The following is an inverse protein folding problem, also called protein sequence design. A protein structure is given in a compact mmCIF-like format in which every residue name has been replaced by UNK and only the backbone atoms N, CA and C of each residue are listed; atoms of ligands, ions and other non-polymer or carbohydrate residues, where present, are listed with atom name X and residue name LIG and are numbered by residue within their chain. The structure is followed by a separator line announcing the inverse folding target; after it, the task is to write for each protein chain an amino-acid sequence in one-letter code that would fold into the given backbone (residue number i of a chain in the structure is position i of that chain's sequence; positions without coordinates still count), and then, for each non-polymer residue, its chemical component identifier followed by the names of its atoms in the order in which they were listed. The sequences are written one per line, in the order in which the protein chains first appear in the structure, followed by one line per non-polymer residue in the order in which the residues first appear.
data_IF_523853700743
#
_entry.id   IF_523853700743
#
_cell.length_a   1.000
_cell.length_b   1.000
_cell.length_c   1.000
_cell.angle_alpha   90.00
_cell.angle_beta   90.00
_cell.angle_gamma   90.00
#
_symmetry.space_group_name_H-M   'P 1'
#
loop_
_entity.id
_entity.type
_entity.pdbx_description
1 polymer ?
#
# COMPACT_ATOMS: atom_id res chain seq x y z
N UNK A 1 -4.92 -26.63 20.93
CA UNK A 1 -3.85 -26.16 22.37
C UNK A 1 -2.94 -27.23 22.03
N UNK A 2 -2.90 -28.92 21.77
CA UNK A 2 -2.05 -29.53 22.06
C UNK A 2 -0.99 -29.50 21.07
N UNK A 3 -1.32 -28.71 19.73
CA UNK A 3 0.03 -28.57 18.90
C UNK A 3 0.98 -27.36 19.62
N UNK A 4 0.37 -26.34 19.83
CA UNK A 4 1.20 -25.18 20.45
C UNK A 4 1.92 -25.82 21.27
N UNK A 5 1.62 -26.80 22.33
CA UNK A 5 2.29 -27.42 23.50
C UNK A 5 3.37 -28.17 22.77
N UNK A 6 3.52 -28.87 21.74
CA UNK A 6 4.47 -29.85 21.23
C UNK A 6 5.47 -28.51 20.32
N UNK A 7 4.99 -27.99 20.03
CA UNK A 7 5.56 -26.65 19.33
C UNK A 7 6.66 -26.09 20.87
N UNK A 8 6.36 -25.84 21.34
CA UNK A 8 6.82 -25.29 23.01
C UNK A 8 8.34 -26.03 22.82
N UNK A 9 7.32 -27.33 23.45
CA UNK A 9 8.49 -28.55 23.85
C UNK A 9 9.69 -28.24 23.03
N UNK A 10 9.52 -28.53 21.30
CA UNK A 10 10.19 -28.58 20.12
C UNK A 10 10.98 -27.38 20.29
N UNK A 11 10.99 -26.41 21.24
CA UNK A 11 11.73 -24.86 20.79
C UNK A 11 11.35 -24.05 19.98
N UNK A 12 10.38 -24.75 19.21
CA UNK A 12 9.76 -23.61 17.65
C UNK A 12 9.66 -21.83 17.70
N UNK A 13 10.39 -21.33 17.39
CA UNK A 13 10.06 -19.91 17.49
C UNK A 13 8.77 -18.86 17.08
N UNK A 14 8.20 -19.63 15.70
CA UNK A 14 7.44 -18.98 15.62
C UNK A 14 6.32 -20.12 14.75
N UNK A 15 4.67 -19.52 15.74
CA UNK A 15 4.01 -20.69 14.73
C UNK A 15 2.79 -19.67 13.67
N UNK A 16 2.47 -19.82 12.63
CA UNK A 16 1.09 -19.14 11.82
C UNK A 16 0.19 -20.37 11.93
N UNK A 17 -0.79 -19.71 12.24
CA UNK A 17 -2.36 -20.25 12.70
C UNK A 17 -2.98 -19.48 11.89
N UNK A 18 -3.55 -20.39 10.78
CA UNK A 18 -4.78 -20.21 9.33
C UNK A 18 -5.91 -20.53 10.49
N UNK A 19 -5.90 -21.46 11.30
CA UNK A 19 -7.02 -21.59 11.50
C UNK A 19 -8.35 -20.46 12.52
N UNK A 20 -9.58 -20.41 11.93
CA UNK A 20 -10.50 -19.32 12.57
C UNK A 20 -11.25 -19.90 12.83
N UNK A 21 -11.97 -19.19 13.64
CA UNK A 21 -13.44 -19.75 14.68
C UNK A 21 -14.80 -19.58 13.92
N UNK A 22 -15.13 -20.66 14.33
CA UNK A 22 -16.56 -20.74 13.20
C UNK A 22 -17.39 -20.11 14.37
N UNK A 23 -17.42 -19.88 15.10
CA UNK A 23 -18.38 -18.82 16.16
C UNK A 23 -17.94 -18.10 17.21
N UNK A 24 -17.61 -16.23 16.65
CA UNK A 24 -17.28 -15.67 17.15
C UNK A 24 -18.53 -15.39 18.64
N UNK A 25 -19.35 -16.46 18.81
CA UNK A 25 -20.19 -16.01 19.77
C UNK A 25 -20.70 -17.75 20.06
N UNK A 26 -19.72 -18.47 21.08
CA UNK A 26 -20.52 -19.30 21.72
C UNK A 26 -21.17 -18.49 22.85
N UNK A 27 -23.24 -19.20 22.97
CA UNK A 27 -23.49 -18.99 23.77
C UNK A 27 -23.59 -19.40 25.48
N UNK A 28 -22.19 -20.62 25.51
CA UNK A 28 -21.95 -21.37 26.44
C UNK A 28 -20.60 -20.74 27.50
N UNK A 29 -20.27 -19.61 27.04
CA UNK A 29 -19.06 -19.15 27.89
C UNK A 29 -17.93 -19.41 27.31
N UNK A 30 -17.80 -20.57 26.47
CA UNK A 30 -16.82 -21.02 26.49
C UNK A 30 -15.00 -19.70 25.32
N UNK A 31 -14.04 -19.78 26.01
CA UNK A 31 -12.96 -19.07 25.55
C UNK A 31 -13.18 -19.34 24.10
N UNK A 32 -13.15 -18.03 23.24
CA UNK A 32 -12.89 -18.10 21.76
C UNK A 32 -11.19 -18.59 21.75
N UNK A 33 -10.85 -19.19 19.92
CA UNK A 33 -9.72 -19.58 20.03
C UNK A 33 -8.41 -18.80 20.03
N UNK A 34 -9.19 -17.05 20.44
CA UNK A 34 -8.08 -15.95 20.36
C UNK A 34 -7.74 -16.04 21.80
N UNK A 35 -8.68 -16.05 22.64
CA UNK A 35 -8.26 -16.08 24.41
C UNK A 35 -7.57 -17.22 24.79
N UNK A 36 -7.91 -18.43 23.99
CA UNK A 36 -7.01 -19.72 24.71
C UNK A 36 -5.52 -19.66 23.76
N UNK A 37 -5.35 -19.20 22.86
CA UNK A 37 -3.93 -18.70 22.58
C UNK A 37 -3.48 -17.75 23.31
N UNK A 38 -4.29 -16.57 23.08
CA UNK A 38 -3.25 -15.99 24.34
C UNK A 38 -2.88 -16.08 26.05
N UNK A 39 -3.86 -16.93 26.63
CA UNK A 39 -3.36 -17.57 27.64
C UNK A 39 -2.58 -18.19 27.87
N UNK A 40 -2.53 -19.04 26.51
CA UNK A 40 -1.51 -20.40 26.59
C UNK A 40 0.02 -19.25 26.31
N UNK A 41 -0.19 -18.24 25.70
CA UNK A 41 1.00 -17.55 25.65
C UNK A 41 1.13 -16.83 26.71
N UNK A 42 0.41 -16.30 27.63
CA UNK A 42 0.91 -15.75 28.79
C UNK A 42 1.22 -16.56 29.92
N UNK A 43 0.77 -17.67 29.63
CA UNK A 43 1.38 -18.57 30.83
C UNK A 43 2.77 -19.32 31.27
N UNK A 44 3.59 -19.07 30.04
CA UNK A 44 4.80 -20.04 29.30
C UNK A 44 5.46 -19.24 28.54
N UNK A 45 6.53 -18.69 28.44
CA UNK A 45 7.47 -18.29 27.31
C UNK A 45 7.18 -19.56 25.82
N UNK A 46 7.58 -19.49 24.85
CA UNK A 46 7.29 -20.15 24.06
C UNK A 46 7.02 -19.39 22.10
N UNK A 47 6.49 -20.12 21.44
CA UNK A 47 6.66 -19.48 19.82
C UNK A 47 6.03 -18.08 19.93
N UNK A 48 6.37 -17.00 18.96
CA UNK A 48 5.40 -15.73 18.72
C UNK A 48 4.93 -16.57 18.19
N UNK A 49 3.54 -15.79 17.30
CA UNK A 49 1.94 -16.10 16.94
C UNK A 49 1.87 -15.32 15.90
N UNK A 50 1.82 -16.19 15.14
CA UNK A 50 1.02 -14.98 13.36
C UNK A 50 -0.47 -15.45 13.10
N UNK A 51 -1.32 -14.83 13.28
CA UNK A 51 -2.49 -14.93 13.46
C UNK A 51 -3.38 -15.05 14.78
N UNK A 52 -4.64 -15.69 15.01
CA UNK A 52 -5.00 -16.84 14.03
C UNK A 52 -5.57 -15.89 13.08
N UNK A 53 -6.80 -17.32 12.07
CA UNK A 53 -7.58 -16.41 11.04
C UNK A 53 -6.36 -15.89 9.98
N UNK A 54 -5.81 -16.34 9.28
CA UNK A 54 -4.93 -15.65 8.52
C UNK A 54 -4.52 -16.75 7.35
N UNK A 55 -3.92 -15.91 6.24
CA UNK A 55 -2.90 -16.92 5.21
C UNK A 55 -1.95 -17.16 5.52
N UNK A 56 -1.32 -16.30 6.45
CA UNK A 56 -0.20 -17.05 6.58
C UNK A 56 1.13 -15.69 6.58
N UNK A 57 2.43 -16.29 5.57
CA UNK A 57 3.38 -15.27 5.12
C UNK A 57 4.35 -15.31 3.59
N UNK A 58 4.23 -14.40 3.01
CA UNK A 58 5.05 -14.80 1.85
C UNK A 58 6.43 -13.72 2.28
N UNK A 59 7.59 -14.65 1.35
CA UNK A 59 8.67 -13.97 1.39
C UNK A 59 9.45 -14.61 0.23
N UNK A 60 9.43 -13.88 -0.87
CA UNK A 60 10.17 -13.93 -2.23
C UNK A 60 11.65 -14.52 -2.34
N UNK A 61 12.78 -14.27 -1.77
CA UNK A 61 13.53 -14.58 -1.30
C UNK A 61 13.76 -15.87 -1.20
N UNK A 62 13.04 -16.15 -0.09
CA UNK A 62 13.05 -17.56 0.84
C UNK A 62 12.36 -18.53 -0.39
N UNK A 63 11.29 -18.19 -0.69
CA UNK A 63 10.57 -19.23 -2.06
C UNK A 63 8.94 -19.94 -0.74
N UNK A 64 9.11 -19.19 0.53
CA UNK A 64 7.70 -19.31 0.75
C UNK A 64 6.42 -18.44 0.65
N UNK A 65 5.67 -19.02 0.10
CA UNK A 65 3.97 -18.46 -0.55
C UNK A 65 3.20 -18.89 0.39
N UNK A 66 1.60 -18.67 -0.14
CA UNK A 66 0.34 -18.50 0.52
C UNK A 66 -0.22 -20.03 -0.44
N UNK A 67 0.52 -19.98 -1.37
CA UNK A 67 -0.24 -21.48 -2.34
C UNK A 67 1.16 -21.20 -3.37
N UNK A 68 1.10 -22.98 -3.92
CA UNK A 68 2.57 -23.04 -4.97
C UNK A 68 2.58 -22.18 -6.05
N UNK A 69 1.36 -21.39 -6.99
CA UNK A 69 1.54 -20.99 -7.91
C UNK A 69 1.41 -19.24 -8.05
N UNK A 70 1.12 -19.24 -6.96
CA UNK A 70 1.65 -17.55 -6.29
C UNK A 70 2.73 -16.75 -6.55
N UNK A 71 2.11 -15.73 -7.22
CA UNK A 71 3.56 -14.65 -7.94
C UNK A 71 5.22 -14.74 -6.93
N UNK A 72 6.33 -15.29 -7.27
CA UNK A 72 7.23 -15.52 -7.26
C UNK A 72 8.30 -14.24 -7.09
N UNK A 73 8.26 -13.13 -8.21
CA UNK A 73 9.37 -12.69 -8.84
C UNK A 73 9.63 -11.36 -7.80
N UNK A 74 10.80 -11.14 -7.25
CA UNK A 74 11.35 -10.20 -6.10
C UNK A 74 10.59 -9.17 -5.96
N UNK A 75 10.54 -7.78 -5.07
CA UNK A 75 10.16 -6.77 -5.30
C UNK A 75 10.63 -5.87 -4.13
N UNK A 76 10.66 -4.49 -3.73
CA UNK A 76 10.32 -4.03 -2.83
C UNK A 76 9.74 -3.18 -2.44
N UNK A 77 8.37 -3.89 -2.63
CA UNK A 77 6.92 -3.46 -1.44
C UNK A 77 6.86 -4.71 -0.41
N UNK A 78 6.83 -4.20 0.88
CA UNK A 78 6.12 -5.28 1.74
C UNK A 78 4.81 -4.93 2.18
N UNK A 79 3.58 -5.93 2.34
CA UNK A 79 2.67 -5.43 2.53
C UNK A 79 1.85 -6.77 3.97
N UNK A 80 1.53 -5.35 4.67
CA UNK A 80 0.98 -5.92 5.65
C UNK A 80 -0.59 -5.92 5.83
N UNK A 81 -0.73 -6.70 5.94
CA UNK A 81 -3.04 -7.21 5.97
C UNK A 81 -3.36 -8.11 7.31
N UNK A 82 -4.29 -6.98 7.63
CA UNK A 82 -4.99 -7.86 8.90
C UNK A 82 -6.16 -8.88 7.88
N UNK A 83 -6.95 -8.44 6.59
CA UNK A 83 -7.73 -9.53 5.51
C UNK A 83 -6.38 -10.30 4.94
N UNK A 84 -6.74 -11.71 5.15
CA UNK A 84 -5.84 -12.68 4.21
C UNK A 84 -6.88 -12.49 2.82
N UNK A 85 -7.86 -12.12 2.17
CA UNK A 85 -8.09 -11.78 0.95
C UNK A 85 -7.82 -10.55 0.01
N UNK A 86 -7.47 -9.37 0.97
CA UNK A 86 -6.46 -8.03 0.10
C UNK A 86 -4.94 -9.04 -0.12
N UNK A 87 -4.54 -9.52 1.17
CA UNK A 87 -3.08 -10.38 1.07
C UNK A 87 -2.91 -11.07 -0.03
N UNK A 88 -4.01 -12.03 -0.71
CA UNK A 88 -3.68 -12.82 -1.57
C UNK A 88 -4.15 -12.07 -2.80
N UNK A 89 -5.40 -11.47 -2.99
CA UNK A 89 -5.53 -10.46 -4.08
C UNK A 89 -4.68 -9.41 -4.64
N UNK A 90 -3.78 -8.47 -3.43
CA UNK A 90 -2.90 -7.52 -3.57
C UNK A 90 -1.59 -8.06 -4.69
N UNK A 91 -1.55 -9.62 -4.36
CA UNK A 91 -0.56 -10.12 -4.33
C UNK A 91 -0.40 -10.86 -6.09
N UNK A 92 -1.37 -10.89 -6.73
CA UNK A 92 -2.21 -11.47 -7.68
C UNK A 92 -2.40 -9.97 -8.98
N UNK A 93 -3.18 -9.40 -8.15
CA UNK A 93 -3.62 -8.08 -8.60
C UNK A 93 -1.79 -7.16 -9.22
N UNK A 94 -1.38 -7.34 -7.97
CA UNK A 94 0.09 -6.48 -8.33
C UNK A 94 1.03 -7.27 -9.22
N UNK A 95 0.95 -9.00 -9.25
CA UNK A 95 1.77 -9.30 -10.42
C UNK A 95 1.28 -8.47 -11.83
N UNK A 96 0.08 -8.48 -12.27
CA UNK A 96 -0.43 -8.31 -13.25
C UNK A 96 -0.18 -7.07 -14.20
N UNK A 97 -0.09 -6.17 -12.96
CA UNK A 97 0.35 -4.55 -13.06
C UNK A 97 1.69 -3.94 -12.41
N UNK A 98 2.48 -5.06 -12.53
CA UNK A 98 3.90 -4.53 -12.28
C UNK A 98 4.33 -4.45 -10.97
N UNK A 99 3.62 -4.66 -9.86
CA UNK A 99 4.10 -4.91 -8.72
C UNK A 99 4.28 -5.64 -8.03
N UNK A 100 5.82 -5.69 -7.65
CA UNK A 100 6.33 -6.48 -6.69
C UNK A 100 6.71 -6.67 -5.14
N UNK A 101 6.58 -7.90 -4.74
CA UNK A 101 6.93 -7.80 -3.05
C UNK A 101 7.76 -8.71 -2.84
N UNK A 102 8.47 -7.78 -1.57
CA UNK A 102 9.50 -8.90 -0.78
C UNK A 102 9.17 -9.10 0.12
N UNK A 103 7.96 -9.27 0.75
CA UNK A 103 7.37 -10.22 1.55
C UNK A 103 5.56 -9.74 1.85
N UNK A 104 5.06 -10.28 2.29
CA UNK A 104 3.72 -10.43 2.92
C UNK A 104 2.89 -11.05 3.68
N UNK A 105 2.39 -9.98 4.70
CA UNK A 105 2.21 -10.91 6.25
C UNK A 105 0.28 -10.70 5.95
N UNK A 106 -0.23 -11.62 6.11
CA UNK A 106 -1.23 -11.74 6.80
C UNK A 106 -1.65 -12.15 8.04
N UNK A 107 -1.87 -11.17 9.37
CA UNK A 107 -1.75 -11.09 10.40
C UNK A 107 -3.15 -11.49 11.17
N UNK A 108 -4.00 -11.74 10.30
CA UNK A 108 -5.62 -12.02 10.89
C UNK A 108 -6.01 -11.34 12.49
N UNK A 109 -6.30 -12.36 13.56
CA UNK A 109 -6.74 -11.49 14.60
C UNK A 109 -5.68 -11.04 15.73
N UNK A 110 -4.55 -11.16 15.02
CA UNK A 110 -3.35 -10.47 15.98
C UNK A 110 -3.15 -10.73 17.16
N UNK A 111 -3.45 -12.00 18.07
CA UNK A 111 -3.50 -12.43 19.14
C UNK A 111 -2.13 -12.16 19.80
N UNK A 112 -1.01 -12.25 19.17
CA UNK A 112 0.64 -12.31 19.47
C UNK A 112 0.67 -10.85 18.78
N UNK A 113 1.56 -11.48 17.32
CA UNK A 113 2.39 -10.47 16.58
C UNK A 113 0.94 -9.40 16.24
N UNK A 114 0.92 -8.28 16.18
CA UNK A 114 0.20 -7.49 15.52
C UNK A 114 0.90 -6.28 14.44
N UNK A 115 0.41 -5.67 14.02
CA UNK A 115 0.74 -4.29 13.15
C UNK A 115 2.02 -3.75 13.63
N UNK A 116 2.28 -3.21 14.84
CA UNK A 116 3.29 -2.27 14.97
C UNK A 116 4.71 -3.24 15.12
N UNK A 117 4.65 -4.82 15.38
CA UNK A 117 5.88 -5.83 15.14
C UNK A 117 6.45 -5.76 13.89
N UNK A 118 5.05 -5.86 12.96
CA UNK A 118 5.38 -5.81 11.50
C UNK A 118 6.60 -4.46 11.12
N UNK A 119 5.60 -3.49 11.64
CA UNK A 119 6.28 -2.32 10.81
C UNK A 119 7.51 -2.34 11.37
N UNK A 120 7.85 -2.86 12.63
CA UNK A 120 9.39 -1.95 13.27
C UNK A 120 10.25 -3.18 12.90
N UNK A 121 9.98 -4.21 11.89
CA UNK A 121 10.72 -5.36 11.49
C UNK A 121 10.86 -4.61 10.00
N UNK A 122 10.10 -4.41 9.12
CA UNK A 122 9.53 -3.57 7.69
C UNK A 122 10.82 -2.58 7.79
N UNK A 123 10.82 -1.68 8.88
CA UNK A 123 11.48 -0.36 9.10
C UNK A 123 13.16 -0.49 8.58
N UNK A 124 13.30 -1.54 9.45
CA UNK A 124 15.33 -2.35 9.25
C UNK A 124 15.28 -3.43 8.11
N UNK A 125 14.29 -3.85 7.81
CA UNK A 125 14.59 -4.74 6.53
C UNK A 125 15.33 -4.31 5.24
N UNK A 126 16.25 -4.93 4.72
CA UNK A 126 16.86 -4.08 3.45
C UNK A 126 16.40 -4.50 2.46
N UNK A 127 15.37 -5.53 1.89
CA UNK A 127 15.25 -5.89 1.23
C UNK A 127 13.56 -4.77 0.95
N UNK A 128 13.38 -4.50 1.31
CA UNK A 128 12.12 -3.51 1.92
C UNK A 128 12.37 -2.07 1.71
N UNK A 129 11.80 -1.49 0.11
CA UNK A 129 11.79 -0.02 0.10
C UNK A 129 10.60 0.68 0.59
N UNK A 130 9.09 0.04 0.47
CA UNK A 130 8.03 0.36 0.25
C UNK A 130 6.56 -0.66 1.77
N UNK A 131 6.41 0.07 2.83
CA UNK A 131 5.32 -0.73 3.47
C UNK A 131 4.07 -0.25 2.75
N UNK A 132 3.18 -0.73 2.10
CA UNK A 132 1.60 -1.16 2.48
C UNK A 132 0.79 -1.76 3.91
N UNK A 133 -0.35 -0.76 4.03
CA UNK A 133 -0.60 -1.60 4.86
C UNK A 133 -2.23 -1.67 4.61
N UNK A 134 -2.93 -2.46 5.21
CA UNK A 134 -4.29 -2.82 4.94
C UNK A 134 -4.72 -3.31 6.62
N UNK A 135 -5.68 -2.27 7.70
CA UNK A 135 -5.81 -2.35 8.72
C UNK A 135 -7.25 -2.13 9.01
N UNK A 136 -7.83 -2.93 9.71
CA UNK A 136 -9.46 -2.46 10.16
C UNK A 136 -9.27 -1.98 11.90
N UNK A 137 -8.65 -2.20 12.55
CA UNK A 137 -8.22 -1.99 13.95
C UNK A 137 -6.78 -2.06 14.52
N UNK A 138 -6.07 -1.34 15.54
CA UNK A 138 -5.36 -1.77 15.87
C UNK A 138 -5.30 -1.75 17.70
N UNK A 139 -4.61 -2.98 18.53
CA UNK A 139 -4.90 -3.42 19.96
C UNK A 139 -3.83 -1.96 20.67
N UNK A 140 -2.55 -1.42 20.19
CA UNK A 140 -1.75 -1.09 20.91
C UNK A 140 -1.80 0.68 19.65
N UNK A 141 -2.70 1.26 19.73
CA UNK A 141 -2.43 2.56 18.72
C UNK A 141 -1.38 3.46 19.19
N UNK A 142 -1.01 3.58 20.74
CA UNK A 142 -0.06 4.36 20.74
C UNK A 142 1.52 3.78 20.29
N UNK A 143 1.60 2.05 20.20
CA UNK A 143 3.26 1.83 19.19
C UNK A 143 2.64 1.77 17.90
N UNK A 144 1.46 1.59 17.62
CA UNK A 144 1.20 1.58 16.06
C UNK A 144 2.00 2.52 15.42
N UNK A 145 1.53 3.95 15.99
CA UNK A 145 1.88 5.47 15.39
C UNK A 145 2.84 6.07 15.29
N UNK A 146 3.62 5.39 16.52
CA UNK A 146 5.07 5.66 16.71
C UNK A 146 5.72 4.59 15.54
N UNK A 147 5.73 3.72 14.93
CA UNK A 147 6.27 2.62 14.18
C UNK A 147 6.26 2.98 13.12
N UNK A 148 4.76 3.72 12.73
CA UNK A 148 4.92 4.30 11.27
C UNK A 148 5.69 5.55 10.92
N UNK A 149 6.71 5.81 11.59
CA UNK A 149 7.79 6.41 11.19
C UNK A 149 9.29 6.57 11.17
N UNK A 150 9.71 7.55 10.71
CA UNK A 150 9.98 7.91 9.31
C UNK A 150 11.28 6.90 8.18
N UNK A 151 11.28 6.49 8.50
CA UNK A 151 12.85 5.51 7.46
C UNK A 151 12.18 5.08 6.06
N UNK A 152 11.18 4.75 5.70
CA UNK A 152 10.63 4.47 4.32
C UNK A 152 8.81 4.65 4.21
N UNK A 153 9.03 4.89 3.26
CA UNK A 153 7.23 5.22 3.05
C UNK A 153 6.63 4.14 3.41
N UNK A 154 5.21 4.65 4.28
CA UNK A 154 4.19 3.80 4.52
C UNK A 154 3.11 4.33 3.93
N UNK A 155 2.64 3.47 3.52
CA UNK A 155 0.72 3.33 2.67
C UNK A 155 0.03 2.68 3.50
N UNK A 156 -1.01 3.31 4.31
CA UNK A 156 -2.18 2.63 5.00
C UNK A 156 -3.44 3.03 4.51
N UNK A 157 -4.08 1.88 3.45
CA UNK A 157 -5.24 1.73 3.64
C UNK A 157 -6.04 1.10 5.25
N UNK A 158 -6.84 2.11 5.68
CA UNK A 158 -7.72 1.75 6.59
C UNK A 158 -9.43 1.82 6.85
N UNK A 159 -9.45 0.06 6.81
CA UNK A 159 -10.72 -0.72 6.46
C UNK A 159 -11.67 0.11 7.90
N UNK A 160 -12.93 0.38 7.82
CA UNK A 160 -13.76 0.67 8.82
C UNK A 160 -13.74 1.83 9.47
N UNK A 161 -13.94 3.31 8.73
CA UNK A 161 -13.91 4.19 8.57
C UNK A 161 -15.12 5.25 8.81
N UNK A 162 -16.23 4.43 7.90
CA UNK A 162 -17.82 5.11 8.61
C UNK A 162 -18.09 4.12 9.30
N UNK A 163 -19.71 4.29 9.96
CA UNK A 163 -19.80 4.17 10.71
C UNK A 163 -20.59 2.72 10.65
N UNK A 164 -20.78 2.39 9.33
CA UNK A 164 -21.02 0.88 9.08
C UNK A 164 -20.08 -0.55 8.92
N UNK A 165 -18.78 0.43 8.53
CA UNK A 165 -17.65 -0.36 8.47
C UNK A 165 -17.32 -0.56 9.73
N UNK A 166 -17.17 0.28 10.44
CA UNK A 166 -16.82 -0.17 11.83
C UNK A 166 -17.90 -1.01 12.50
N UNK A 167 -18.88 -1.04 12.25
CA UNK A 167 -19.70 -2.12 12.76
C UNK A 167 -19.32 -3.44 12.06
N UNK A 168 -19.07 -3.78 10.67
CA UNK A 168 -18.43 -4.33 10.03
C UNK A 168 -17.29 -5.20 10.23
N UNK A 169 -16.63 -4.35 10.84
CA UNK A 169 -15.00 -4.50 10.91
C UNK A 169 -15.30 -5.40 12.27
N UNK A 170 -15.90 -4.46 13.12
CA UNK A 170 -16.31 -4.76 14.63
C UNK A 170 -16.63 -6.66 14.99
N UNK A 171 -17.91 -6.84 14.12
CA UNK A 171 -17.85 -8.06 14.14
C UNK A 171 -17.42 -9.41 13.48
N UNK A 172 -16.29 -8.83 12.43
CA UNK A 172 -15.05 -9.43 11.88
C UNK A 172 -14.03 -10.00 12.71
N UNK A 173 -13.34 -8.52 13.36
CA UNK A 173 -12.14 -9.18 14.13
C UNK A 173 -12.03 -8.14 15.08
N UNK A 174 -13.14 -7.74 15.88
CA UNK A 174 -13.41 -7.50 17.17
C UNK A 174 -12.52 -6.45 17.62
N UNK A 175 -12.01 -5.60 17.29
CA UNK A 175 -11.13 -4.71 16.95
C UNK A 175 -12.05 -3.60 16.92
N UNK A 176 -11.83 -2.48 18.30
CA UNK A 176 -12.92 -1.58 18.25
C UNK A 176 -12.15 -0.22 17.16
N UNK A 177 -13.25 -0.07 15.77
CA UNK A 177 -12.73 1.30 14.94
C UNK A 177 -12.80 2.44 15.79
N UNK A 178 -11.30 3.24 15.43
CA UNK A 178 -11.34 4.89 16.15
C UNK A 178 -11.85 5.53 15.36
N UNK A 179 -12.32 6.73 15.64
CA UNK A 179 -12.80 7.67 14.74
C UNK A 179 -11.88 8.19 13.41
N UNK A 180 -12.65 8.32 12.76
CA UNK A 180 -12.10 8.51 10.72
C UNK A 180 -11.00 9.35 11.31
N UNK A 181 -11.27 10.88 11.90
CA UNK A 181 -10.80 12.07 11.93
C UNK A 181 -9.32 11.85 12.88
N UNK A 182 -9.84 10.79 13.93
CA UNK A 182 -8.59 10.83 14.98
C UNK A 182 -7.17 9.84 13.80
N UNK A 183 -8.05 8.55 12.94
CA UNK A 183 -6.80 7.91 11.91
C UNK A 183 -6.51 9.12 10.83
N UNK A 184 -6.54 10.16 10.44
CA UNK A 184 -6.50 10.18 9.44
C UNK A 184 -5.14 11.54 9.87
N UNK A 185 -5.45 12.07 11.28
CA UNK A 185 -4.83 13.31 12.18
C UNK A 185 -3.51 12.55 12.63
N UNK A 186 -3.35 11.27 13.02
CA UNK A 186 -2.20 10.22 13.53
C UNK A 186 -1.59 9.41 12.45
N UNK A 187 -2.08 9.53 11.68
CA UNK A 187 -1.47 9.60 10.00
C UNK A 187 -0.52 10.34 9.64
N UNK A 188 -1.38 11.40 9.10
CA UNK A 188 -0.32 12.54 9.19
C UNK A 188 0.96 13.22 9.75
N UNK A 189 0.34 12.90 11.02
CA UNK A 189 1.07 13.44 12.07
C UNK A 189 2.68 12.51 12.25
N UNK A 190 2.14 11.21 11.63
CA UNK A 190 2.94 10.08 12.10
C UNK A 190 3.92 10.08 9.94
N UNK A 191 3.52 10.82 9.51
CA UNK A 191 4.47 10.64 8.00
C UNK A 191 4.01 9.70 7.04
N UNK A 192 3.00 8.83 7.47
CA UNK A 192 2.34 7.93 7.01
C UNK A 192 1.11 8.43 5.47
N UNK A 193 1.39 7.65 4.72
CA UNK A 193 0.34 8.44 3.76
C UNK A 193 -1.01 7.39 3.55
N UNK A 194 -2.15 7.90 3.63
CA UNK A 194 -3.13 7.43 3.60
C UNK A 194 -4.20 7.04 2.33
N UNK A 195 -4.20 5.47 1.79
CA UNK A 195 -5.09 5.78 0.60
C UNK A 195 -6.21 5.30 1.21
N UNK A 196 -7.37 5.19 0.23
CA UNK A 196 -8.69 5.09 0.52
C UNK A 196 -9.20 3.73 -0.25
N UNK A 197 -8.70 3.08 -1.05
CA UNK A 197 -9.16 2.25 -1.67
C UNK A 197 -8.23 0.67 -2.24
N UNK A 198 -8.36 0.13 -2.35
CA UNK A 198 -7.40 -1.26 -3.08
C UNK A 198 -6.45 -0.71 -4.40
N UNK A 199 -7.38 -0.54 -5.07
CA UNK A 199 -6.45 0.28 -5.90
C UNK A 199 -5.02 1.77 -5.74
N UNK A 200 -5.98 2.33 -5.09
CA UNK A 200 -5.16 3.29 -3.90
C UNK A 200 -3.92 2.74 -3.77
N UNK A 201 -4.32 2.05 -2.87
CA UNK A 201 -2.77 1.08 -2.18
C UNK A 201 -2.04 0.53 -3.57
N UNK A 202 -2.74 0.21 -4.39
CA UNK A 202 -2.00 -0.99 -5.43
C UNK A 202 -1.20 -0.05 -6.53
N UNK A 203 -1.58 0.69 -7.05
CA UNK A 203 -0.93 2.12 -7.50
C UNK A 203 -0.05 2.75 -6.79
N UNK A 204 -0.13 3.27 -5.80
CA UNK A 204 0.70 4.14 -4.94
C UNK A 204 1.97 3.02 -4.16
N UNK A 205 1.39 2.02 -4.13
CA UNK A 205 3.02 1.08 -4.39
C UNK A 205 3.78 0.93 -5.23
N UNK A 206 3.19 1.42 -6.66
CA UNK A 206 3.74 1.26 -7.79
C UNK A 206 4.85 2.58 -7.64
N UNK A 207 3.86 3.37 -7.80
CA UNK A 207 4.51 4.65 -7.96
C UNK A 207 6.14 4.76 -6.97
N UNK A 208 5.61 4.47 -5.34
CA UNK A 208 6.52 4.92 -4.42
C UNK A 208 7.81 3.49 -5.06
N UNK A 209 7.41 2.68 -5.86
CA UNK A 209 8.51 1.53 -5.65
C UNK A 209 9.64 1.93 -7.13
N UNK A 210 9.21 2.67 -7.94
CA UNK A 210 9.75 3.33 -9.66
C UNK A 210 9.86 4.52 -9.33
N UNK A 211 9.50 5.03 -8.82
CA UNK A 211 9.49 6.85 -8.52
C UNK A 211 10.47 7.28 -7.66
N UNK A 212 11.45 8.15 -8.11
CA UNK A 212 11.81 9.32 -6.71
C UNK A 212 11.01 10.21 -6.31
N UNK A 213 10.49 11.06 -4.93
CA UNK A 213 9.92 12.18 -4.64
C UNK A 213 9.87 13.33 -5.74
N UNK A 214 9.04 13.54 -6.03
CA UNK A 214 9.65 15.03 -6.93
C UNK A 214 9.90 15.83 -5.92
N UNK A 215 10.85 17.22 -6.46
CA UNK A 215 11.27 18.39 -5.26
C UNK A 215 10.36 18.98 -5.17
N UNK A 216 8.88 19.18 -5.97
CA UNK A 216 8.17 19.75 -5.60
C UNK A 216 6.86 19.62 -5.88
N UNK A 217 6.06 20.25 -5.80
CA UNK A 217 4.54 19.71 -6.19
C UNK A 217 4.33 20.31 -7.98
N UNK A 218 5.43 20.81 -8.79
CA UNK A 218 5.47 21.21 -9.81
C UNK A 218 5.38 20.37 -10.72
N UNK A 219 4.24 20.24 -11.60
CA UNK A 219 3.27 18.78 -12.80
C UNK A 219 3.32 19.60 -14.20
N UNK A 220 3.84 18.88 -14.95
CA UNK A 220 3.68 18.92 -16.19
C UNK A 220 3.08 17.81 -16.99
N UNK A 221 1.68 18.18 -17.00
CA UNK A 221 1.14 17.25 -18.12
C UNK A 221 1.21 16.62 -19.52
N UNK A 222 1.44 15.93 -19.90
CA UNK A 222 1.35 15.13 -21.58
C UNK A 222 0.14 14.11 -21.77
N UNK A 223 -0.15 15.07 -22.97
CA UNK A 223 -1.48 14.09 -23.54
C UNK A 223 -1.33 13.88 -24.68
N UNK A 224 -2.07 12.74 -24.75
CA UNK A 224 -2.54 12.07 -26.46
C UNK A 224 -3.83 12.37 -26.89
N UNK A 225 -5.32 13.07 -25.63
CA UNK A 225 -6.43 13.62 -25.67
C UNK A 225 -6.29 14.61 -25.04
N UNK A 226 -7.29 15.68 -25.84
CA UNK A 226 -7.58 16.85 -24.93
C UNK A 226 -8.48 16.54 -23.70
N UNK A 227 -9.66 15.27 -23.60
CA UNK A 227 -10.24 14.82 -22.72
C UNK A 227 -9.74 14.66 -21.58
N UNK A 228 -8.37 13.56 -21.63
CA UNK A 228 -6.95 13.15 -20.93
C UNK A 228 -6.60 14.14 -19.85
N UNK A 229 -6.02 15.03 -20.92
CA UNK A 229 -5.57 16.57 -20.16
C UNK A 229 -6.53 16.93 -19.10
N UNK A 230 -8.16 17.61 -19.75
CA UNK A 230 -8.89 18.03 -18.84
C UNK A 230 -8.83 17.24 -17.72
N UNK A 231 -9.23 16.08 -17.73
CA UNK A 231 -9.65 15.19 -16.61
C UNK A 231 -8.33 14.67 -15.44
N UNK A 232 -7.23 14.93 -15.91
CA UNK A 232 -5.79 15.37 -15.38
C UNK A 232 -5.37 16.01 -14.71
N UNK A 233 -5.32 17.60 -15.33
CA UNK A 233 -5.74 18.66 -14.55
C UNK A 233 -6.78 19.05 -13.54
N UNK A 234 -7.65 18.97 -13.55
CA UNK A 234 -8.65 18.95 -12.57
C UNK A 234 -8.28 17.95 -11.57
N UNK A 235 -7.51 16.64 -11.99
CA UNK A 235 -6.89 15.73 -11.11
C UNK A 235 -6.00 16.07 -10.00
N UNK A 236 -4.94 16.68 -10.59
CA UNK A 236 -3.62 17.35 -9.92
C UNK A 236 -3.96 18.64 -8.81
N UNK A 237 -5.03 19.18 -10.11
CA UNK A 237 -5.01 20.59 -9.14
C UNK A 237 -5.98 20.35 -7.60
N UNK A 238 -6.85 19.33 -7.63
CA UNK A 238 -8.04 19.02 -6.65
C UNK A 238 -6.35 17.99 -5.41
N UNK A 239 -5.42 17.55 -5.77
CA UNK A 239 -4.38 16.99 -5.32
C UNK A 239 -3.49 17.73 -4.91
N UNK A 240 -3.71 19.20 -5.10
CA UNK A 240 -2.60 20.28 -4.84
C UNK A 240 -1.33 19.96 -5.74
N UNK A 241 -1.59 19.60 -6.63
CA UNK A 241 -0.23 19.71 -7.53
C UNK A 241 -0.31 20.95 -8.28
N UNK A 242 0.87 21.64 -8.80
CA UNK A 242 0.87 22.93 -9.42
C UNK A 242 1.00 22.21 -11.14
N UNK A 243 0.15 23.05 -11.80
CA UNK A 243 0.18 23.03 -12.98
C UNK A 243 1.06 23.90 -13.62
N UNK A 244 2.74 23.76 -13.66
CA UNK A 244 3.28 25.01 -14.09
C UNK A 244 3.30 25.74 -15.56
N UNK A 245 4.02 26.56 -15.88
CA UNK A 245 3.99 27.36 -17.47
C UNK A 245 5.38 26.63 -17.66
N UNK A 246 5.10 26.18 -18.69
CA UNK A 246 6.45 25.99 -19.04
C UNK A 246 7.17 26.97 -19.72
N UNK A 247 8.40 26.78 -19.94
CA UNK A 247 9.51 28.08 -20.09
C UNK A 247 9.55 28.24 -21.74
N UNK A 248 9.65 29.25 -21.89
CA UNK A 248 9.83 29.91 -23.33
C UNK A 248 10.64 28.71 -24.41
N UNK A 249 11.76 28.27 -23.75
CA UNK A 249 12.83 27.29 -24.20
C UNK A 249 12.20 26.01 -24.50
N UNK A 250 11.23 25.69 -23.56
CA UNK A 250 10.73 24.73 -23.48
C UNK A 250 9.60 24.33 -24.87
N UNK A 251 8.79 25.51 -24.76
CA UNK A 251 7.45 25.79 -25.71
C UNK A 251 8.26 26.18 -27.02
N UNK A 252 9.06 26.21 -27.36
CA UNK A 252 9.88 26.68 -28.87
C UNK A 252 10.93 26.00 -29.26
N UNK A 253 10.79 24.84 -28.19
CA UNK A 253 11.38 23.21 -28.76
C UNK A 253 10.03 22.37 -28.98
N UNK A 254 9.15 22.37 -28.19
CA UNK A 254 7.84 21.75 -28.59
C UNK A 254 7.19 22.15 -29.96
N UNK A 255 7.19 23.66 -30.52
CA UNK A 255 6.70 23.86 -31.68
C UNK A 255 7.17 23.39 -32.61
N UNK A 256 8.36 22.86 -32.77
CA UNK A 256 9.38 21.84 -33.56
C UNK A 256 8.80 20.40 -33.90
N UNK A 257 7.56 19.98 -33.05
CA UNK A 257 7.58 18.34 -32.83
C UNK A 257 5.72 18.26 -32.81
N UNK A 258 5.14 19.13 -32.13
CA UNK A 258 4.12 19.05 -32.11
C UNK A 258 3.46 20.02 -32.99
N UNK A 259 2.41 18.97 -33.84
CA UNK A 259 1.60 19.81 -34.93
C UNK A 259 0.92 20.69 -34.32
N UNK A 260 0.06 21.83 -34.92
CA UNK A 260 -0.18 23.63 -34.66
C UNK A 260 -1.42 22.98 -34.80
N UNK A 261 -2.08 22.20 -35.29
CA UNK A 261 -3.62 22.05 -35.70
C UNK A 261 -4.20 21.30 -34.65
N UNK A 262 -5.27 21.49 -33.70
CA UNK A 262 -5.79 21.00 -32.18
C UNK A 262 -4.76 20.14 -31.74
N UNK A 263 -3.94 21.08 -31.25
CA UNK A 263 -3.02 20.70 -30.05
C UNK A 263 -2.78 21.71 -29.26
N UNK A 264 -2.13 21.67 -28.18
CA UNK A 264 -1.71 22.48 -27.51
C UNK A 264 -0.54 22.49 -26.75
N UNK A 265 0.52 23.44 -27.20
CA UNK A 265 1.86 23.25 -26.66
C UNK A 265 2.55 23.82 -25.17
N UNK A 266 1.35 24.53 -24.46
CA UNK A 266 0.82 24.65 -23.15
C UNK A 266 1.01 23.62 -22.01
N UNK A 267 1.23 23.96 -20.89
CA UNK A 267 0.71 22.72 -19.98
C UNK A 267 -0.60 22.74 -19.71
N UNK A 268 -1.25 21.88 -20.02
CA UNK A 268 -1.17 20.74 -20.52
C UNK A 268 -0.46 20.64 -22.16
N UNK A 269 0.39 19.56 -22.18
CA UNK A 269 0.37 19.38 -23.48
C UNK A 269 -0.39 18.68 -24.00
N UNK A 270 -1.02 19.25 -25.33
CA UNK A 270 -1.96 17.83 -26.04
C UNK A 270 -1.42 17.87 -27.35
N UNK A 271 -0.69 16.15 -27.63
CA UNK A 271 -0.56 16.45 -28.50
C UNK A 271 -1.29 15.36 -30.05
N UNK A 272 -2.29 15.47 -29.22
CA UNK A 272 -3.32 14.67 -30.11
C UNK A 272 -3.22 13.33 -30.63
N UNK A 273 -4.17 12.30 -30.20
CA UNK A 273 -3.90 10.79 -30.87
C UNK A 273 -3.89 10.61 -32.29
N UNK A 274 -2.62 9.86 -32.55
CA UNK A 274 -2.25 9.85 -33.65
C UNK A 274 -1.59 10.62 -34.42
N UNK A 275 -1.36 11.97 -34.10
CA UNK A 275 -0.83 13.00 -34.33
C UNK A 275 1.18 13.01 -34.25
N UNK A 276 0.95 11.86 -33.09
CA UNK A 276 2.69 11.88 -33.30
C UNK A 276 2.96 10.32 -33.04
N UNK A 277 4.45 10.10 -34.00
CA UNK A 277 4.44 8.29 -33.78
C UNK A 277 5.49 8.40 -32.61
N UNK A 278 5.38 7.23 -32.23
CA UNK A 278 6.07 6.93 -30.51
C UNK A 278 7.42 7.43 -30.51
N UNK A 279 8.57 8.06 -31.60
CA UNK A 279 9.86 8.83 -31.59
C UNK A 279 9.15 10.16 -31.14
N UNK A 280 8.50 10.59 -32.07
CA UNK A 280 7.84 12.02 -31.45
C UNK A 280 7.05 12.27 -29.89
N UNK A 281 6.77 11.37 -29.17
CA UNK A 281 6.11 11.49 -28.14
C UNK A 281 7.33 11.67 -27.56
N UNK A 282 8.33 10.37 -27.47
CA UNK A 282 9.32 10.38 -26.61
C UNK A 282 10.19 11.96 -26.73
N UNK A 283 10.20 12.48 -27.77
CA UNK A 283 11.19 13.54 -28.12
C UNK A 283 10.20 14.68 -27.16
N UNK A 284 8.85 14.43 -27.08
CA UNK A 284 7.78 15.10 -26.37
C UNK A 284 8.15 15.44 -24.93
N UNK A 285 8.58 14.45 -24.53
CA UNK A 285 8.47 14.01 -23.10
C UNK A 285 9.91 14.15 -22.51
N UNK A 286 11.16 14.48 -23.48
CA UNK A 286 12.72 14.33 -23.37
C UNK A 286 12.43 16.17 -23.30
N UNK A 287 11.79 16.97 -23.86
CA UNK A 287 11.49 18.51 -23.77
C UNK A 287 11.16 18.92 -22.45
N UNK A 288 9.49 17.81 -22.62
CA UNK A 288 9.52 18.58 -21.04
C UNK A 288 10.05 18.17 -19.80
N UNK A 289 10.27 16.98 -19.86
CA UNK A 289 11.38 16.47 -18.55
C UNK A 289 12.76 17.37 -18.79
N UNK A 290 12.90 18.43 -19.49
CA UNK A 290 13.99 19.23 -19.50
C UNK A 290 13.89 20.59 -18.79
N UNK A 291 12.38 20.99 -18.66
CA UNK A 291 11.96 22.26 -18.12
C UNK A 291 12.52 22.19 -16.61
N UNK A 292 13.42 23.32 -16.30
CA UNK A 292 13.18 23.22 -15.04
C UNK A 292 12.57 23.89 -14.06
N UNK A 293 10.84 24.06 -14.82
CA UNK A 293 9.53 24.35 -13.71
C UNK A 293 9.11 23.02 -13.66
N UNK A 294 9.26 22.36 -13.80
CA UNK A 294 9.10 20.68 -13.80
C UNK A 294 9.30 19.80 -12.86
N UNK A 295 9.10 19.48 -11.69
CA UNK A 295 9.55 18.27 -11.06
C UNK A 295 8.91 16.87 -11.40
N UNK A 296 7.72 17.14 -11.93
CA UNK A 296 7.09 15.38 -12.82
C UNK A 296 6.48 15.43 -13.66
N UNK A 297 6.33 14.53 -14.68
CA UNK A 297 5.98 14.65 -15.78
C UNK A 297 4.77 13.47 -15.28
N UNK A 298 3.05 14.08 -16.17
CA UNK A 298 2.73 13.08 -16.38
C UNK A 298 1.85 12.35 -17.65
N UNK A 299 2.15 11.68 -17.67
CA UNK A 299 1.63 11.09 -19.17
C UNK A 299 0.45 10.49 -19.55
N UNK A 300 -0.79 10.87 -20.20
CA UNK A 300 -1.57 10.81 -20.22
C UNK A 300 -2.63 10.30 -21.85
#
# INVERSE_FOLDING_TARGET
MKVLSECRAKGVKVCVIFTSDSDSMSPTGTYGLGELISNFISKAGGPRIVGPNCIGVYCSRSGVAFTPNFPKEPGKVAFISQSGGFAAELGWFGARIGLRFSKIVSYGNAVDLDLPDFLAYFREDSDTGVVAVYVEGVKDGRRTFKELTVKKPVLVWKGGITEEGAKAALSHTQSLAGSATLWSTMLKQAGAIQVESFEGLAYTSIAFSFYKPPVDNSVAIVSVSGGGAVASADTCTREGLLITRLSDTTINALRRVVPRFGTSIRNPVDAQRGALSPEACSEVLRIVLSDLNVSAVILV
#
